data_IF_283301436779
#
_entry.id   IF_283301436779
#
_cell.length_a   1.000
_cell.length_b   1.000
_cell.length_c   1.000
_cell.angle_alpha   90.00
_cell.angle_beta   90.00
_cell.angle_gamma   90.00
#
_symmetry.space_group_name_H-M   'P 1'
#
loop_
_entity.id
_entity.type
_entity.pdbx_description
1 polymer ?
#
# COMPACT_ATOMS: atom_id res chain seq x y z
N UNK A 1 -25.60 7.06 -5.36
CA UNK A 1 -25.50 4.95 -5.70
C UNK A 1 -24.80 4.72 -4.72
N UNK A 2 -25.03 3.57 -4.79
CA UNK A 2 -24.36 2.90 -3.54
C UNK A 2 -23.12 2.17 -3.88
N UNK A 3 -22.23 2.36 -2.96
CA UNK A 3 -20.82 1.62 -3.42
C UNK A 3 -20.85 0.52 -3.18
N UNK A 4 -22.11 -0.41 -2.83
CA UNK A 4 -21.58 -1.91 -2.35
C UNK A 4 -20.60 -2.38 -2.64
N UNK A 5 -20.69 -2.61 -4.37
CA UNK A 5 -19.04 -3.31 -4.23
C UNK A 5 -17.86 -2.72 -4.69
N UNK A 6 -17.47 -2.58 -4.38
CA UNK A 6 -15.62 -2.44 -3.68
C UNK A 6 -15.80 -1.40 -2.83
N UNK A 7 -17.02 -0.33 -2.44
CA UNK A 7 -16.86 0.72 -1.53
C UNK A 7 -15.84 1.29 -1.58
N UNK A 8 -15.33 2.05 -2.42
CA UNK A 8 -14.16 2.79 -2.24
C UNK A 8 -14.36 4.11 -1.78
N UNK A 9 -13.13 4.56 -0.76
CA UNK A 9 -13.49 6.04 -0.20
C UNK A 9 -12.22 6.82 -1.17
N UNK A 10 -11.45 6.09 -1.88
CA UNK A 10 -10.04 6.79 -2.69
C UNK A 10 -10.64 6.25 -3.66
N UNK A 11 -9.85 6.57 -5.07
CA UNK A 11 -9.87 6.08 -6.24
C UNK A 11 -8.56 5.38 -6.36
N UNK A 12 -8.91 3.99 -6.45
CA UNK A 12 -7.72 2.89 -6.47
C UNK A 12 -6.88 3.59 -7.11
N UNK A 13 -7.05 3.85 -8.32
CA UNK A 13 -6.24 4.27 -9.31
C UNK A 13 -4.88 5.23 -8.72
N UNK A 14 -5.24 6.97 -8.32
CA UNK A 14 -4.89 7.18 -7.59
C UNK A 14 -3.82 7.10 -6.21
N UNK A 15 -4.60 6.02 -5.59
CA UNK A 15 -3.84 5.21 -4.76
C UNK A 15 -2.77 4.42 -5.00
N UNK A 16 -2.63 3.72 -5.95
CA UNK A 16 -1.95 3.06 -6.44
C UNK A 16 -0.52 3.68 -7.15
N UNK A 17 -0.62 5.32 -7.63
CA UNK A 17 0.32 5.86 -8.39
C UNK A 17 1.12 6.25 -7.09
N UNK A 18 0.39 6.44 -6.24
CA UNK A 18 0.98 7.27 -4.57
C UNK A 18 1.85 5.98 -3.73
N UNK A 19 1.14 5.06 -4.01
CA UNK A 19 1.87 3.52 -3.17
C UNK A 19 2.90 3.32 -4.00
N UNK A 20 2.95 3.25 -5.41
CA UNK A 20 3.75 2.97 -5.96
C UNK A 20 5.38 3.30 -5.80
N UNK A 21 4.83 5.30 -5.94
CA UNK A 21 5.99 5.83 -6.09
C UNK A 21 6.99 6.08 -4.61
N UNK A 22 5.72 6.13 -3.68
CA UNK A 22 6.63 5.61 -2.43
C UNK A 22 7.16 4.56 -2.00
N UNK A 23 6.71 3.68 -2.46
CA UNK A 23 7.72 1.97 -2.60
C UNK A 23 8.96 2.25 -3.36
N UNK A 24 8.69 2.76 -4.48
CA UNK A 24 9.80 2.84 -5.41
C UNK A 24 10.60 3.51 -4.67
N UNK A 25 10.62 4.37 -3.94
CA UNK A 25 11.81 5.45 -3.18
C UNK A 25 12.29 4.33 -2.31
N UNK A 26 11.83 3.30 -1.83
CA UNK A 26 12.79 3.14 -0.24
C UNK A 26 14.04 2.22 -0.96
N UNK A 27 14.93 2.31 0.20
CA UNK A 27 16.14 2.12 -0.37
C UNK A 27 16.54 0.87 -0.73
N UNK A 28 15.47 0.01 0.27
CA UNK A 28 15.81 -1.70 -0.16
C UNK A 28 14.63 -2.56 -1.50
N UNK A 29 14.38 -1.48 -1.95
CA UNK A 29 13.70 -2.75 -3.27
C UNK A 29 14.24 -2.32 -3.96
N UNK A 30 14.80 -3.43 -4.85
CA UNK A 30 15.60 -4.44 -5.80
C UNK A 30 16.03 -3.78 -7.11
N UNK A 31 14.73 -3.02 -7.64
CA UNK A 31 14.14 -2.35 -8.64
C UNK A 31 13.39 -1.79 -8.59
N UNK A 32 13.47 -0.15 -8.35
CA UNK A 32 12.08 0.71 -8.00
C UNK A 32 10.95 0.20 -9.50
N UNK A 33 11.51 -0.03 -10.85
CA UNK A 33 10.75 -0.40 -11.95
C UNK A 33 9.93 -1.44 -11.32
N UNK A 34 10.26 -2.30 -10.94
CA UNK A 34 9.39 -4.02 -10.63
C UNK A 34 7.78 -3.32 -9.59
N UNK A 35 8.11 -2.37 -9.29
CA UNK A 35 6.60 -2.09 -7.58
C UNK A 35 5.58 -2.07 -8.89
N UNK A 36 4.53 -2.73 -8.87
CA UNK A 36 3.65 -3.20 -9.61
C UNK A 36 2.37 -3.76 -8.92
N UNK A 37 1.15 -3.60 -8.87
CA UNK A 37 0.10 -4.03 -7.82
C UNK A 37 0.09 -5.51 -7.85
N UNK A 38 0.99 -5.83 -9.37
CA UNK A 38 0.89 -7.52 -9.02
C UNK A 38 2.21 -8.16 -8.20
N UNK A 39 3.28 -7.23 -8.00
CA UNK A 39 4.14 -8.13 -7.48
C UNK A 39 4.02 -8.10 -5.61
N UNK A 40 4.43 -9.24 -5.43
CA UNK A 40 4.33 -9.55 -3.53
C UNK A 40 5.30 -8.59 -2.75
N UNK A 41 5.47 -8.13 -1.38
CA UNK A 41 6.42 -7.76 -1.20
C UNK A 41 7.64 -8.65 -0.99
N UNK A 42 7.38 -9.49 -1.30
CA UNK A 42 8.88 -10.54 -0.90
C UNK A 42 9.77 -10.74 -2.21
N UNK A 43 8.64 -10.56 -3.26
CA UNK A 43 9.37 -10.63 -3.91
C UNK A 43 10.13 -9.44 -5.11
N UNK A 44 9.92 -7.93 -3.94
CA UNK A 44 10.83 -6.74 -4.55
C UNK A 44 11.85 -7.16 -3.51
N UNK A 45 11.89 -8.12 -2.74
CA UNK A 45 13.19 -8.15 -1.90
C UNK A 45 12.93 -7.02 -0.66
N UNK A 46 11.90 -6.87 0.04
CA UNK A 46 11.81 -6.33 1.27
C UNK A 46 11.50 -7.19 2.71
N UNK A 47 11.93 -6.92 3.60
CA UNK A 47 11.69 -7.46 4.94
C UNK A 47 10.88 -7.37 5.55
N UNK A 48 10.88 -7.33 6.67
CA UNK A 48 9.97 -7.48 7.96
C UNK A 48 9.72 -6.02 8.50
N UNK A 49 11.00 -5.33 8.52
CA UNK A 49 11.33 -3.98 8.98
C UNK A 49 11.07 -3.16 7.86
N UNK A 50 11.73 -3.21 6.29
CA UNK A 50 11.10 -2.71 5.48
C UNK A 50 9.94 -2.04 5.68
N UNK A 51 8.87 -3.39 5.38
CA UNK A 51 7.82 -3.09 5.25
C UNK A 51 7.13 -2.67 6.61
N UNK A 52 7.38 -2.62 7.87
CA UNK A 52 7.25 -1.23 8.86
C UNK A 52 7.42 -0.19 8.30
N UNK A 53 8.53 0.47 7.89
CA UNK A 53 8.93 1.55 6.99
C UNK A 53 7.72 2.42 6.29
N UNK A 54 7.73 1.14 5.18
CA UNK A 54 6.97 1.45 4.00
C UNK A 54 5.54 1.60 4.93
N UNK A 55 4.97 1.31 5.99
CA UNK A 55 3.70 1.10 6.57
C UNK A 55 3.11 2.56 6.88
N UNK A 56 4.67 3.15 7.59
CA UNK A 56 4.26 4.00 8.24
C UNK A 56 4.67 5.54 7.26
N UNK A 57 5.26 5.16 6.65
CA UNK A 57 4.95 6.15 5.26
C UNK A 57 3.84 6.39 4.56
N UNK A 58 3.19 4.67 4.62
CA UNK A 58 1.84 5.36 4.18
C UNK A 58 0.79 5.90 5.04
N UNK A 59 0.64 5.30 6.30
CA UNK A 59 0.18 6.29 7.29
C UNK A 59 0.22 8.03 7.27
N UNK A 60 1.34 8.42 7.00
CA UNK A 60 1.52 9.90 6.81
C UNK A 60 0.76 10.10 5.49
N UNK A 61 1.42 9.51 4.15
CA UNK A 61 0.79 9.63 2.95
C UNK A 61 -0.44 9.92 3.14
N UNK A 62 -1.75 8.83 3.60
CA UNK A 62 -2.94 8.64 3.56
C UNK A 62 -3.95 9.30 4.93
N UNK A 63 -3.13 9.75 5.67
CA UNK A 63 -3.42 10.70 7.31
C UNK A 63 -4.51 9.31 7.37
N UNK A 64 -4.16 7.62 7.78
CA UNK A 64 -4.70 6.63 8.08
C UNK A 64 -4.53 5.95 9.15
N UNK A 65 -4.59 4.96 9.88
CA UNK A 65 -3.69 4.05 10.81
C UNK A 65 -3.79 2.42 10.23
N UNK A 66 -2.66 2.19 10.15
CA UNK A 66 -2.29 0.50 9.64
C UNK A 66 -2.25 -0.47 10.92
N UNK A 67 -3.42 -0.82 11.72
CA UNK A 67 -2.40 -1.87 12.36
C UNK A 67 -1.86 -2.83 12.45
N UNK A 68 -1.09 -3.91 13.10
CA UNK A 68 -0.61 -4.64 13.36
C UNK A 68 -1.02 -5.85 12.52
N UNK A 69 -2.61 -6.17 12.70
CA UNK A 69 -3.33 -7.33 12.28
C UNK A 69 -3.58 -6.93 10.50
N UNK A 70 -3.58 -5.84 10.01
CA UNK A 70 -4.12 -5.22 9.33
C UNK A 70 -2.75 -5.50 8.13
N UNK A 71 -1.16 -5.09 8.56
CA UNK A 71 -0.08 -5.46 8.23
C UNK A 71 0.12 -6.70 8.01
N UNK A 72 -0.17 -7.95 8.94
CA UNK A 72 -0.16 -9.60 8.29
C UNK A 72 -0.88 -9.91 7.42
N UNK A 73 -2.21 -9.35 7.31
CA UNK A 73 -3.05 -9.62 6.34
C UNK A 73 -2.17 -9.33 4.12
N UNK A 74 -1.33 -8.62 4.67
CA UNK A 74 -1.07 -8.28 3.46
C UNK A 74 0.38 -8.33 2.93
N UNK A 75 -0.01 -8.72 1.80
CA UNK A 75 1.31 -9.46 1.52
C UNK A 75 1.81 -9.47 -0.19
N UNK A 76 1.07 -7.86 -0.83
CA UNK A 76 1.35 -7.97 -2.20
C UNK A 76 0.99 -5.90 -2.50
N UNK A 77 1.58 -5.37 -3.24
CA UNK A 77 1.24 -4.18 -3.53
C UNK A 77 -0.21 -3.85 -3.74
N UNK A 78 -0.68 -5.07 -4.29
CA UNK A 78 -2.39 -4.39 -4.44
C UNK A 78 -3.07 -4.70 -2.87
N UNK A 79 -2.57 -5.87 -2.26
CA UNK A 79 -3.25 -5.60 -0.85
C UNK A 79 -3.15 -4.61 -0.67
N UNK A 80 -2.38 -3.95 -0.37
CA UNK A 80 -1.96 -2.54 0.15
C UNK A 80 -2.73 -1.36 -0.44
N UNK A 81 -2.70 -1.57 -1.40
CA UNK A 81 -3.54 -0.29 -2.42
C UNK A 81 -4.59 -0.84 -2.04
N UNK A 82 -5.27 -1.81 -2.30
CA UNK A 82 -6.69 -1.84 -1.74
C UNK A 82 -7.47 -1.73 -0.44
N UNK A 83 -5.98 -2.18 0.83
CA UNK A 83 -6.99 -1.77 2.52
C UNK A 83 -6.78 -0.06 2.02
N UNK A 84 -5.91 0.27 1.30
CA UNK A 84 -5.72 2.11 1.92
C UNK A 84 -7.16 2.72 0.49
N UNK A 85 -7.33 2.40 -0.59
CA UNK A 85 -8.19 2.69 -1.05
C UNK A 85 -9.79 2.35 -0.68
N UNK A 86 -9.98 1.43 0.35
CA UNK A 86 -11.34 1.41 0.94
C UNK A 86 -11.21 1.66 2.23
N UNK A 87 -10.30 2.84 3.02
CA UNK A 87 -10.37 3.16 4.35
C UNK A 87 -10.82 4.39 4.56
N UNK A 88 -12.02 4.67 4.81
CA UNK A 88 -12.79 6.05 5.36
C UNK A 88 -11.81 7.17 5.55
N UNK A 89 -10.14 6.71 5.98
CA UNK A 89 -9.88 8.19 6.82
C UNK A 89 -8.64 8.45 5.69
N UNK A 90 -8.37 7.77 4.32
CA UNK A 90 -7.75 7.71 3.75
C UNK A 90 -8.18 8.91 3.14
N UNK A 91 -6.95 10.02 2.89
CA UNK A 91 -6.52 11.42 2.05
C UNK A 91 -6.52 11.18 0.46
#
# INVERSE_FOLDING_TARGET
MPREQGEYYSDPVAVAERVVRLMACHDNVNDPASVAPAASFESLGLNALDMVEIYIGCEREFDLEISEEDCEAMSSVNDLIEFIARNPSSK
#
